data_IF_547259780936
#
_entry.id   IF_547259780936
#
_cell.length_a   1.000
_cell.length_b   1.000
_cell.length_c   1.000
_cell.angle_alpha   90.00
_cell.angle_beta   90.00
_cell.angle_gamma   90.00
#
_symmetry.space_group_name_H-M   'P 1'
#
loop_
_entity.id
_entity.type
_entity.pdbx_description
1 polymer ?
#
# COMPACT_ATOMS: atom_id res chain seq x y z
N UNK A 1 -11.14 10.83 -52.38
CA UNK A 1 -11.72 10.22 -53.55
C UNK A 1 -11.64 8.50 -52.81
N UNK A 2 -12.52 8.00 -52.90
CA UNK A 2 -12.82 6.42 -52.99
C UNK A 2 -12.15 5.42 -51.65
N UNK A 3 -12.63 4.78 -51.28
CA UNK A 3 -14.20 4.16 -51.25
C UNK A 3 -14.16 3.09 -50.30
N UNK A 4 -15.44 2.64 -50.02
CA UNK A 4 -15.80 1.76 -49.08
C UNK A 4 -15.98 0.48 -50.01
N UNK A 5 -15.96 -0.68 -49.09
CA UNK A 5 -16.11 -2.20 -49.72
C UNK A 5 -16.59 -2.82 -48.53
N UNK A 6 -17.80 -3.51 -48.22
CA UNK A 6 -18.39 -4.49 -47.47
C UNK A 6 -18.74 -5.74 -48.04
N UNK A 7 -18.16 -6.52 -48.02
CA UNK A 7 -18.78 -7.70 -48.40
C UNK A 7 -18.85 -8.97 -47.56
N UNK A 8 -20.00 -9.31 -47.17
CA UNK A 8 -20.65 -10.62 -47.09
C UNK A 8 -20.61 -11.56 -48.17
N UNK A 9 -20.73 -13.08 -47.65
CA UNK A 9 -20.76 -13.94 -48.38
C UNK A 9 -21.21 -15.31 -47.54
N UNK A 10 -22.72 -15.33 -47.85
CA UNK A 10 -23.82 -16.48 -47.71
C UNK A 10 -23.11 -17.38 -49.02
N UNK A 11 -23.11 -18.46 -48.03
CA UNK A 11 -22.98 -19.59 -49.21
C UNK A 11 -23.78 -20.58 -48.59
N UNK A 12 -25.07 -20.80 -49.11
CA UNK A 12 -26.06 -22.35 -48.42
C UNK A 12 -25.95 -23.43 -49.91
N UNK A 13 -25.55 -24.54 -49.93
CA UNK A 13 -26.20 -25.85 -50.37
C UNK A 13 -26.52 -26.95 -49.59
N UNK A 14 -27.03 -27.05 -48.95
CA UNK A 14 -28.12 -28.32 -49.74
C UNK A 14 -28.06 -29.78 -49.56
N UNK A 15 -28.53 -30.01 -49.05
CA UNK A 15 -29.26 -31.43 -48.31
C UNK A 15 -28.69 -32.73 -49.55
N UNK A 16 -27.94 -33.92 -49.05
CA UNK A 16 -28.29 -35.36 -49.25
C UNK A 16 -29.10 -36.36 -48.16
N UNK A 17 -30.06 -36.77 -48.54
CA UNK A 17 -30.72 -37.74 -47.61
C UNK A 17 -30.52 -39.32 -48.02
N UNK A 18 -30.14 -40.14 -47.17
CA UNK A 18 -30.14 -41.52 -47.78
C UNK A 18 -30.90 -41.87 -46.47
N UNK A 19 -32.20 -43.03 -46.90
CA UNK A 19 -32.57 -43.34 -45.92
C UNK A 19 -32.03 -45.17 -45.65
N UNK A 20 -32.18 -46.07 -44.49
CA UNK A 20 -31.62 -46.92 -44.30
C UNK A 20 -31.94 -47.08 -43.02
N UNK A 21 -33.12 -48.27 -43.06
CA UNK A 21 -33.70 -49.03 -41.72
C UNK A 21 -32.75 -49.93 -40.96
N UNK A 22 -32.94 -49.69 -39.51
CA UNK A 22 -32.13 -50.72 -39.02
C UNK A 22 -31.94 -50.21 -37.42
N UNK A 23 -32.70 -51.05 -36.66
CA UNK A 23 -32.66 -50.50 -34.81
C UNK A 23 -31.44 -50.95 -34.60
N UNK A 24 -31.39 -49.97 -33.45
CA UNK A 24 -31.47 -50.14 -31.93
C UNK A 24 -31.13 -48.58 -31.32
N UNK A 25 -32.39 -48.81 -30.18
CA UNK A 25 -32.60 -47.60 -29.26
C UNK A 25 -31.49 -48.11 -28.02
N UNK A 26 -30.43 -47.06 -28.44
CA UNK A 26 -29.12 -47.32 -27.21
C UNK A 26 -29.82 -45.89 -26.22
N UNK A 27 -30.64 -46.23 -25.48
CA UNK A 27 -30.93 -45.05 -24.46
C UNK A 27 -29.22 -44.34 -23.86
N UNK A 28 -29.51 -43.21 -24.33
CA UNK A 28 -28.79 -41.77 -23.87
C UNK A 28 -28.79 -41.92 -22.40
N UNK A 29 -27.88 -42.16 -21.72
CA UNK A 29 -27.84 -42.10 -20.40
C UNK A 29 -27.29 -40.72 -20.22
N UNK A 30 -27.14 -39.93 -19.06
CA UNK A 30 -27.28 -38.50 -19.25
C UNK A 30 -25.89 -38.09 -18.66
N UNK A 31 -25.13 -37.98 -19.17
CA UNK A 31 -23.77 -36.93 -18.66
C UNK A 31 -24.13 -36.40 -17.29
N UNK A 32 -24.21 -36.74 -16.12
CA UNK A 32 -24.29 -36.01 -15.04
C UNK A 32 -22.56 -34.83 -15.24
N UNK A 33 -23.01 -33.73 -16.09
CA UNK A 33 -22.07 -32.84 -15.32
C UNK A 33 -22.05 -32.29 -14.27
N UNK A 34 -20.57 -32.59 -13.39
CA UNK A 34 -20.16 -32.62 -12.18
C UNK A 34 -19.87 -30.84 -12.32
N UNK A 35 -20.76 -29.92 -11.62
CA UNK A 35 -20.49 -28.69 -11.63
C UNK A 35 -19.27 -28.78 -10.67
N UNK A 36 -18.18 -28.64 -11.40
CA UNK A 36 -17.04 -28.50 -10.04
C UNK A 36 -17.16 -26.88 -9.64
N UNK A 37 -18.30 -26.64 -8.66
CA UNK A 37 -18.22 -25.44 -7.71
C UNK A 37 -16.94 -25.20 -7.49
N UNK A 38 -16.04 -24.47 -7.84
CA UNK A 38 -14.77 -23.61 -7.07
C UNK A 38 -15.89 -22.54 -6.43
N UNK A 39 -16.18 -23.30 -5.44
CA UNK A 39 -16.32 -21.83 -4.57
C UNK A 39 -14.99 -21.61 -3.47
N UNK A 40 -14.52 -20.93 -4.47
CA UNK A 40 -13.17 -19.86 -3.70
C UNK A 40 -13.47 -19.32 -2.64
N UNK A 41 -13.98 -19.52 -1.56
CA UNK A 41 -13.91 -18.99 0.04
C UNK A 41 -12.76 -18.07 0.15
N UNK A 42 -13.01 -17.13 -0.54
CA UNK A 42 -12.42 -15.87 -0.01
C UNK A 42 -12.51 -15.99 1.78
N UNK A 43 -11.99 -16.86 2.25
CA UNK A 43 -11.93 -16.91 3.69
C UNK A 43 -11.32 -15.17 3.91
N UNK A 44 -12.41 -14.87 4.87
CA UNK A 44 -12.35 -12.79 5.34
C UNK A 44 -10.92 -13.53 6.21
N UNK A 45 -9.49 -12.41 5.84
CA UNK A 45 -8.71 -13.48 6.59
C UNK A 45 -9.44 -12.79 8.13
N UNK A 46 -8.91 -13.78 9.02
CA UNK A 46 -9.21 -13.08 10.53
C UNK A 46 -8.86 -12.02 10.63
N UNK A 47 -9.43 -10.85 11.14
CA UNK A 47 -9.46 -9.44 11.41
C UNK A 47 -8.15 -9.83 12.39
N UNK A 48 -6.63 -8.95 12.60
CA UNK A 48 -5.54 -9.33 13.26
C UNK A 48 -5.97 -8.36 14.73
N UNK A 49 -6.14 -9.08 15.57
CA UNK A 49 -6.53 -8.37 17.16
C UNK A 49 -5.12 -7.50 17.41
N UNK A 50 -5.81 -5.94 17.80
CA UNK A 50 -4.78 -4.69 18.20
C UNK A 50 -3.62 -5.24 18.83
N UNK A 51 -3.59 -6.06 20.09
CA UNK A 51 -3.14 -6.17 20.47
C UNK A 51 -1.53 -7.23 19.28
N UNK A 52 -2.00 -7.95 18.88
CA UNK A 52 -1.01 -8.95 17.86
C UNK A 52 -0.36 -8.15 17.04
N UNK A 53 -0.93 -6.98 16.50
CA UNK A 53 -0.64 -6.24 15.44
C UNK A 53 0.41 -4.94 16.76
N UNK A 54 0.11 -4.46 17.47
CA UNK A 54 1.07 -3.51 18.13
C UNK A 54 2.18 -4.47 18.19
N UNK A 55 2.43 -5.68 18.89
CA UNK A 55 3.37 -6.51 18.85
C UNK A 55 4.24 -7.00 17.89
N UNK A 56 3.27 -6.99 16.85
CA UNK A 56 4.66 -7.41 15.35
C UNK A 56 4.77 -6.15 15.04
N UNK A 57 4.62 -4.73 14.58
CA UNK A 57 5.00 -3.39 14.52
C UNK A 57 5.94 -3.14 15.68
N UNK A 58 6.07 -3.05 16.86
CA UNK A 58 6.87 -3.14 17.69
C UNK A 58 8.08 -4.11 17.38
N UNK A 59 7.70 -4.89 17.10
CA UNK A 59 8.63 -5.84 16.54
C UNK A 59 9.96 -5.79 15.46
N UNK A 60 9.38 -5.13 14.25
CA UNK A 60 10.13 -4.60 13.45
C UNK A 60 10.61 -3.29 13.39
N UNK A 61 9.65 -2.20 14.20
CA UNK A 61 10.60 -0.99 14.52
C UNK A 61 11.77 -1.10 15.60
N UNK A 62 11.70 -2.33 16.41
CA UNK A 62 13.00 -2.52 17.28
C UNK A 62 13.86 -2.84 16.58
N UNK A 63 13.88 -3.05 15.35
CA UNK A 63 15.41 -3.44 14.50
C UNK A 63 15.56 -2.35 14.08
N UNK A 64 14.99 -1.50 13.89
CA UNK A 64 15.53 0.06 12.96
C UNK A 64 16.40 0.65 14.36
N UNK A 65 16.17 0.79 15.46
CA UNK A 65 16.34 1.64 16.77
C UNK A 65 18.00 1.50 16.68
N UNK A 66 18.49 0.31 17.09
CA UNK A 66 20.52 -0.06 16.97
C UNK A 66 21.17 0.67 15.68
N UNK A 67 20.26 0.73 14.22
CA UNK A 67 20.83 1.48 13.16
C UNK A 67 20.73 2.93 13.30
N UNK A 68 19.59 3.82 13.54
CA UNK A 68 19.52 5.02 14.05
C UNK A 68 20.54 4.98 14.74
N UNK A 69 20.87 4.71 16.19
CA UNK A 69 21.76 5.12 17.33
C UNK A 69 22.85 4.87 16.45
N UNK A 70 23.31 3.62 15.66
CA UNK A 70 24.54 4.25 15.22
C UNK A 70 24.52 5.52 14.29
N UNK A 71 24.12 5.13 13.14
CA UNK A 71 24.13 6.09 12.17
C UNK A 71 24.01 7.52 12.44
N UNK A 72 23.48 7.85 13.64
CA UNK A 72 23.41 9.33 13.79
C UNK A 72 24.42 9.65 14.89
N UNK A 73 25.39 8.47 15.51
CA UNK A 73 26.56 8.50 16.84
C UNK A 73 27.98 9.50 15.57
N UNK A 74 27.66 9.08 14.04
CA UNK A 74 28.61 9.98 13.15
C UNK A 74 28.04 10.40 11.99
N UNK A 75 27.33 11.48 12.56
CA UNK A 75 26.63 12.22 11.57
C UNK A 75 27.34 13.40 10.61
N UNK A 76 28.66 13.69 11.38
CA UNK A 76 29.16 14.71 10.73
C UNK A 76 28.92 15.57 9.91
N UNK A 77 27.80 16.59 10.14
CA UNK A 77 27.60 17.74 9.36
C UNK A 77 26.67 17.44 8.88
N UNK A 78 26.27 16.12 8.78
CA UNK A 78 25.29 15.41 7.15
C UNK A 78 23.81 16.28 8.00
N UNK A 79 22.84 16.27 6.83
CA UNK A 79 21.27 16.32 7.71
C UNK A 79 20.63 15.32 7.48
N UNK A 80 20.58 14.71 8.59
CA UNK A 80 19.54 13.56 9.12
C UNK A 80 18.25 13.54 8.77
N UNK A 81 17.80 12.56 8.25
CA UNK A 81 16.40 12.30 7.93
C UNK A 81 15.78 11.05 8.46
N UNK A 82 14.60 10.93 9.03
CA UNK A 82 13.83 9.68 8.60
C UNK A 82 12.56 10.05 8.03
N UNK A 83 11.51 9.25 7.21
CA UNK A 83 10.87 9.24 6.62
C UNK A 83 9.62 8.64 7.33
N UNK A 84 8.17 8.56 7.32
CA UNK A 84 6.84 7.52 8.00
C UNK A 84 6.20 7.37 6.90
N UNK A 85 5.14 6.88 6.46
CA UNK A 85 3.95 6.83 5.64
C UNK A 85 3.61 6.92 7.42
N UNK A 86 1.66 7.26 7.00
CA UNK A 86 0.63 7.78 8.12
C UNK A 86 0.07 6.97 8.33
N UNK A 87 -1.12 6.58 7.23
CA UNK A 87 -2.13 5.35 8.02
C UNK A 87 -1.14 3.95 8.05
N UNK A 88 -1.77 3.27 9.23
CA UNK A 88 -0.95 1.99 9.91
C UNK A 88 -0.35 2.14 9.97
N UNK A 89 0.84 3.19 10.04
CA UNK A 89 2.36 3.55 10.35
C UNK A 89 2.70 4.12 11.14
N UNK A 90 2.13 5.20 11.41
CA UNK A 90 2.21 6.67 12.47
C UNK A 90 0.74 6.67 12.82
N UNK A 91 -0.27 6.71 12.58
CA UNK A 91 -1.57 6.42 13.05
C UNK A 91 -2.55 5.50 12.87
N UNK A 92 -3.00 4.65 13.99
CA UNK A 92 -3.76 3.61 14.12
C UNK A 92 -4.66 3.79 13.58
N UNK A 93 -5.28 4.14 12.21
CA UNK A 93 -5.90 4.44 11.31
C UNK A 93 -7.14 3.48 11.01
N UNK A 94 -6.92 2.27 10.12
CA UNK A 94 -7.37 0.67 10.42
C UNK A 94 -8.17 0.47 12.20
N UNK A 95 -7.62 0.87 13.57
CA UNK A 95 -7.93 0.55 14.82
C UNK A 95 -8.60 1.52 15.33
N UNK A 96 -9.11 2.85 14.51
CA UNK A 96 -9.71 3.99 15.44
C UNK A 96 -10.64 4.42 14.00
N UNK A 97 -12.13 4.68 14.62
CA UNK A 97 -13.30 4.96 13.99
C UNK A 97 -12.36 6.07 13.44
N UNK A 98 -13.14 6.49 11.98
CA UNK A 98 -12.74 7.62 11.23
C UNK A 98 -13.38 9.19 11.90
N UNK A 99 -14.44 8.57 12.83
CA UNK A 99 -14.87 9.68 13.42
C UNK A 99 -14.63 10.45 14.32
N UNK A 100 -13.35 9.32 15.00
CA UNK A 100 -12.62 9.59 16.66
C UNK A 100 -11.75 10.58 15.99
N UNK A 101 -11.51 11.98 16.58
CA UNK A 101 -9.92 12.63 16.61
C UNK A 101 -9.23 13.08 17.66
N UNK A 102 -8.23 13.04 18.17
CA UNK A 102 -7.12 12.94 17.38
C UNK A 102 -7.00 11.10 17.51
N UNK A 103 -7.10 10.93 15.61
CA UNK A 103 -6.83 9.23 15.39
C UNK A 103 -5.28 9.23 16.38
N UNK A 104 -5.18 7.91 17.20
CA UNK A 104 -4.10 7.95 18.53
C UNK A 104 -3.07 7.40 17.60
N UNK A 105 -1.63 8.19 18.25
CA UNK A 105 -0.24 7.42 17.82
C UNK A 105 0.14 6.28 17.72
N UNK A 106 0.76 5.58 16.54
CA UNK A 106 1.03 3.96 16.87
C UNK A 106 2.70 4.01 17.59
N UNK A 107 2.49 3.70 18.80
CA UNK A 107 3.45 4.05 19.71
C UNK A 107 4.78 3.35 19.56
N UNK A 108 5.27 2.14 18.81
CA UNK A 108 6.51 1.89 18.20
C UNK A 108 6.91 2.71 17.34
N UNK A 109 6.34 3.68 16.24
CA UNK A 109 6.78 4.68 15.45
C UNK A 109 6.87 5.82 16.10
N UNK A 110 5.70 6.43 17.20
CA UNK A 110 5.90 8.11 17.35
C UNK A 110 7.57 7.16 18.71
N UNK A 111 7.71 6.28 19.13
CA UNK A 111 9.11 6.34 20.19
C UNK A 111 10.34 6.63 19.48
N UNK A 112 10.60 5.68 18.16
CA UNK A 112 11.79 5.50 17.22
C UNK A 112 11.37 7.34 16.37
N UNK A 113 10.55 8.13 16.10
CA UNK A 113 10.31 9.36 15.13
C UNK A 113 10.88 10.46 16.99
N UNK A 114 10.81 10.27 18.06
CA UNK A 114 11.06 10.79 18.95
C UNK A 114 12.06 10.68 19.40
N UNK A 115 12.98 9.17 19.43
CA UNK A 115 14.56 9.36 19.32
C UNK A 115 15.09 9.37 18.48
N UNK A 116 14.82 9.19 16.99
CA UNK A 116 15.13 10.05 16.09
C UNK A 116 15.57 11.49 15.81
N UNK A 117 14.30 12.25 16.61
CA UNK A 117 14.32 13.73 16.68
C UNK A 117 15.55 14.50 17.56
N UNK A 118 15.67 13.84 19.14
CA UNK A 118 16.47 13.88 19.78
C UNK A 118 17.86 13.73 19.75
N UNK A 119 18.19 13.06 18.47
CA UNK A 119 19.52 12.85 17.80
C UNK A 119 19.92 13.93 17.01
N UNK A 120 19.02 15.14 16.02
CA UNK A 120 19.05 16.12 15.38
C UNK A 120 18.91 15.59 14.05
N UNK A 121 17.65 14.14 13.90
CA UNK A 121 17.29 13.99 12.61
C UNK A 121 16.13 14.37 12.45
N UNK A 122 15.80 14.95 11.54
CA UNK A 122 14.96 15.43 10.90
C UNK A 122 13.25 14.52 10.98
N UNK A 123 12.12 14.83 11.03
CA UNK A 123 11.47 14.04 10.85
C UNK A 123 10.20 14.52 9.67
N UNK A 124 10.26 13.36 8.42
CA UNK A 124 9.41 13.53 7.14
C UNK A 124 7.90 12.69 7.52
N UNK A 125 6.66 12.77 6.72
CA UNK A 125 5.88 12.46 6.72
C UNK A 125 5.44 12.22 5.25
N UNK A 126 5.44 11.22 4.42
CA UNK A 126 5.14 11.25 3.12
C UNK A 126 3.75 10.06 2.98
N UNK A 127 2.50 10.64 2.81
CA UNK A 127 1.07 9.94 2.51
C UNK A 127 0.99 10.22 1.55
N UNK A 128 -0.27 9.06 1.33
CA UNK A 128 -1.27 9.10 0.10
C UNK A 128 -2.60 9.82 0.34
N UNK A 129 -2.69 10.44 1.55
CA UNK A 129 -4.19 11.31 1.89
C UNK A 129 -3.53 12.61 0.89
N UNK A 130 -5.31 13.22 1.24
CA UNK A 130 -5.23 14.27 -0.19
C UNK A 130 -4.64 15.93 0.51
N UNK A 131 -4.70 16.63 -0.39
CA UNK A 131 -3.89 17.41 0.42
C UNK A 131 -5.09 18.49 0.75
N UNK A 132 -6.64 18.32 0.38
CA UNK A 132 -7.62 18.75 1.28
C UNK A 132 -7.65 18.90 2.91
N UNK A 133 -6.90 17.39 3.31
CA UNK A 133 -7.12 17.19 4.67
C UNK A 133 -5.77 17.51 5.41
N UNK A 134 -4.84 18.09 4.81
CA UNK A 134 -3.49 18.56 5.19
C UNK A 134 -3.19 19.23 6.67
N UNK A 135 -4.12 20.28 6.62
CA UNK A 135 -4.54 20.71 7.68
C UNK A 135 -4.65 20.09 9.32
N UNK A 136 -5.07 19.09 8.98
CA UNK A 136 -6.20 18.15 9.86
C UNK A 136 -5.07 17.17 10.20
N UNK A 137 -4.28 16.56 9.09
CA UNK A 137 -3.50 15.26 9.40
C UNK A 137 -2.17 16.06 9.99
N UNK A 138 -1.47 17.29 9.58
CA UNK A 138 -0.78 17.86 10.76
C UNK A 138 -1.14 17.88 11.88
N UNK A 139 -2.34 18.82 12.29
CA UNK A 139 -2.75 19.00 13.61
C UNK A 139 -2.97 17.57 14.04
N UNK A 140 -3.31 16.17 13.89
CA UNK A 140 -2.95 15.06 14.61
C UNK A 140 -1.87 14.84 14.98
N UNK A 141 -1.13 14.08 14.11
CA UNK A 141 0.21 14.00 14.13
C UNK A 141 0.96 15.07 15.42
N UNK A 142 0.90 15.97 15.18
CA UNK A 142 1.11 17.31 16.57
C UNK A 142 0.61 16.81 17.84
N UNK A 143 -0.69 16.97 17.94
CA UNK A 143 -1.29 16.50 18.84
C UNK A 143 -1.26 15.45 19.68
N UNK A 144 -0.82 14.26 18.94
CA UNK A 144 -0.50 13.23 19.28
C UNK A 144 1.16 12.83 19.18
N UNK A 145 1.45 14.25 19.83
CA UNK A 145 2.94 14.10 20.01
C UNK A 145 4.22 13.58 19.18
N UNK A 146 3.70 13.89 17.53
CA UNK A 146 4.80 13.39 16.99
C UNK A 146 5.81 14.98 16.65
N UNK A 147 7.01 14.81 16.47
CA UNK A 147 7.87 15.99 15.71
C UNK A 147 7.67 16.18 14.42
N UNK A 148 6.99 17.11 13.76
CA UNK A 148 6.91 17.15 12.44
C UNK A 148 7.88 18.04 11.81
N UNK A 149 8.79 18.09 11.16
CA UNK A 149 9.67 18.45 10.24
C UNK A 149 9.21 19.24 8.61
N UNK A 150 8.38 18.21 8.23
CA UNK A 150 7.48 18.12 7.50
C UNK A 150 6.43 17.20 6.64
N UNK A 151 5.42 17.10 6.09
CA UNK A 151 4.69 16.49 5.73
C UNK A 151 3.99 17.03 4.18
N UNK A 152 4.02 15.73 3.11
CA UNK A 152 4.06 15.41 1.73
C UNK A 152 2.61 14.92 1.45
N UNK A 153 1.73 15.24 1.34
CA UNK A 153 0.03 15.08 0.83
C UNK A 153 0.13 15.03 -0.50
N UNK A 154 -0.58 14.16 -1.07
CA UNK A 154 -1.35 14.16 -2.71
C UNK A 154 -2.46 15.17 -3.14
N UNK A 155 -1.91 15.98 -3.87
CA UNK A 155 -2.83 17.24 -4.67
C UNK A 155 -3.29 16.77 -5.76
N UNK A 156 -4.51 17.07 -5.76
CA UNK A 156 -5.01 16.70 -7.19
C UNK A 156 -4.95 16.36 -8.50
N UNK A 157 -4.02 16.88 -8.73
CA UNK A 157 -2.98 16.12 -9.89
C UNK A 157 -2.84 15.71 -9.71
N UNK A 158 -1.87 15.36 -8.83
CA UNK A 158 -1.09 14.00 -8.41
C UNK A 158 -2.13 12.74 -8.06
N UNK A 159 -3.47 12.74 -7.70
CA UNK A 159 -3.91 11.63 -7.37
C UNK A 159 -4.52 10.87 -8.39
N UNK A 160 -3.90 11.29 -10.06
CA UNK A 160 -3.77 10.14 -11.04
C UNK A 160 -2.89 9.88 -10.98
N UNK A 161 -1.56 10.27 -10.18
CA UNK A 161 -0.24 9.35 -10.35
C UNK A 161 -0.59 7.66 -9.59
N UNK A 162 0.66 7.06 -9.87
CA UNK A 162 0.96 5.64 -9.22
C UNK A 162 0.97 6.16 -7.99
N UNK A 163 1.00 5.54 -6.38
CA UNK A 163 0.87 5.96 -5.40
C UNK A 163 2.62 6.01 -5.03
N UNK A 164 3.01 4.74 -5.33
CA UNK A 164 4.54 4.46 -5.30
C UNK A 164 5.45 5.23 -6.61
N UNK A 165 4.98 5.92 -7.08
CA UNK A 165 5.86 6.60 -7.78
C UNK A 165 5.79 8.33 -7.28
N UNK A 166 4.59 8.80 -6.66
CA UNK A 166 4.51 9.81 -5.54
C UNK A 166 5.15 9.36 -4.69
N UNK A 167 5.34 8.58 -3.93
CA UNK A 167 6.03 8.77 -2.62
C UNK A 167 7.48 8.48 -2.88
N UNK A 168 8.11 7.81 -4.02
CA UNK A 168 9.56 7.72 -4.47
C UNK A 168 9.74 9.40 -4.55
N UNK A 169 9.04 10.40 -5.57
CA UNK A 169 9.43 11.64 -5.66
C UNK A 169 9.46 12.38 -4.87
N UNK A 170 8.45 12.21 -3.82
CA UNK A 170 8.65 12.96 -2.25
C UNK A 170 10.36 12.70 -1.56
N UNK A 171 10.26 10.90 -1.41
CA UNK A 171 11.51 11.21 -1.30
C UNK A 171 12.47 11.67 -1.67
N UNK A 172 12.54 11.51 -3.30
CA UNK A 172 13.84 12.31 -4.13
C UNK A 172 13.81 13.78 -3.74
N UNK A 173 12.96 14.73 -3.30
CA UNK A 173 12.73 15.98 -3.10
C UNK A 173 13.33 16.12 -1.58
N UNK A 174 12.95 15.31 -0.70
CA UNK A 174 14.01 15.41 0.39
C UNK A 174 15.12 15.69 0.14
N UNK A 175 15.84 14.47 -0.19
CA UNK A 175 17.31 14.56 -0.83
C UNK A 175 17.96 15.89 -1.28
N UNK A 176 16.88 16.64 -2.05
CA UNK A 176 17.07 17.23 -3.16
C UNK A 176 17.58 18.79 -2.17
N UNK A 177 16.82 18.47 -1.35
CA UNK A 177 16.82 19.64 -0.37
C UNK A 177 17.95 19.23 0.33
N UNK A 178 19.05 18.50 0.66
CA UNK A 178 19.97 17.92 1.06
C UNK A 178 20.09 17.02 2.63
N UNK A 179 19.05 16.15 2.79
CA UNK A 179 18.77 15.37 3.83
C UNK A 179 19.52 13.84 2.86
N UNK A 180 20.09 13.27 4.10
CA UNK A 180 20.19 12.09 3.80
C UNK A 180 19.30 11.29 4.97
N UNK A 181 18.26 10.39 3.88
CA UNK A 181 16.76 9.37 4.47
C UNK A 181 18.06 7.98 4.98
N UNK A 182 17.93 8.53 6.51
CA UNK A 182 18.71 7.15 7.11
C UNK A 182 17.79 5.45 7.20
N UNK A 183 16.53 6.04 7.48
CA UNK A 183 15.33 5.15 7.67
C UNK A 183 14.29 5.80 6.71
N UNK A 184 13.56 4.91 6.48
CA UNK A 184 12.13 4.94 5.48
C UNK A 184 11.20 3.53 6.25
N UNK A 185 9.65 3.71 6.65
CA UNK A 185 8.95 3.15 7.09
C UNK A 185 7.54 3.21 7.18
N UNK A 186 7.00 2.18 6.79
CA UNK A 186 5.78 2.03 6.33
C UNK A 186 5.25 1.07 5.98
N UNK A 187 3.56 0.65 6.03
CA UNK A 187 3.09 -0.94 6.36
C UNK A 187 2.88 -1.15 4.72
N UNK A 188 2.41 -0.03 3.77
CA UNK A 188 2.71 -0.63 2.16
C UNK A 188 3.94 -0.43 1.31
N UNK A 189 4.34 -1.66 0.74
CA UNK A 189 4.91 -1.79 -0.86
C UNK A 189 5.22 -0.82 -1.44
N UNK A 190 3.90 -0.29 -1.56
CA UNK A 190 4.27 1.14 -1.79
C UNK A 190 4.82 2.81 -1.63
N UNK A 191 5.13 2.47 -0.23
CA UNK A 191 6.07 3.14 0.76
C UNK A 191 7.40 3.20 0.27
N UNK A 192 7.70 2.08 0.68
CA UNK A 192 9.39 1.62 0.14
C UNK A 192 10.14 1.49 -0.99
N UNK A 193 9.48 0.90 -1.94
CA UNK A 193 10.04 0.74 -3.30
C UNK A 193 10.15 2.69 -4.30
N UNK A 194 10.94 1.86 -4.50
CA UNK A 194 11.40 3.46 -5.84
C UNK A 194 13.12 3.85 -4.70
N UNK A 195 13.33 3.49 -4.24
CA UNK A 195 14.83 3.75 -3.28
C UNK A 195 14.55 4.91 -2.18
N UNK A 196 15.91 5.73 -2.32
CA UNK A 196 16.01 7.03 -1.86
C UNK A 196 15.63 6.81 0.12
N UNK A 197 16.43 6.03 0.19
CA UNK A 197 16.15 5.75 1.95
C UNK A 197 17.64 4.79 2.03
N UNK A 198 18.55 5.01 3.21
CA UNK A 198 19.69 3.69 3.05
C UNK A 198 18.82 2.48 3.97
N UNK A 199 18.06 2.87 4.48
CA UNK A 199 16.82 1.19 5.15
C UNK A 199 15.74 1.42 4.74
N UNK A 200 14.88 0.43 4.52
CA UNK A 200 13.67 0.59 4.46
C UNK A 200 13.12 -0.21 5.52
N UNK A 201 11.86 0.04 6.26
CA UNK A 201 11.17 -0.74 7.49
C UNK A 201 9.98 -1.36 7.21
N UNK A 202 9.48 -2.63 6.16
CA UNK A 202 8.11 -2.64 6.18
C UNK A 202 7.52 -3.27 7.47
N UNK A 203 6.05 -2.66 7.77
CA UNK A 203 5.48 -2.63 8.88
C UNK A 203 3.93 -4.14 8.40
N UNK A 204 3.84 -5.06 9.28
CA UNK A 204 3.22 -5.65 8.62
C UNK A 204 1.48 -4.98 7.83
N UNK A 205 1.28 -5.41 6.96
CA UNK A 205 0.03 -5.48 6.03
C UNK A 205 -1.16 -6.43 6.47
N UNK A 206 -0.70 -7.58 6.88
CA UNK A 206 -1.08 -8.64 6.56
C UNK A 206 -2.04 -9.16 5.43
N UNK A 207 -1.32 -9.21 4.80
CA UNK A 207 -1.80 -9.21 2.79
C UNK A 207 -2.72 -8.25 2.61
N UNK A 208 -2.13 -6.65 2.90
CA UNK A 208 -2.94 -5.74 2.28
C UNK A 208 -4.36 -5.18 3.41
N UNK A 209 -4.46 -6.31 4.44
CA UNK A 209 -5.61 -6.10 5.62
C UNK A 209 -5.61 -4.67 6.36
N UNK A 210 -4.40 -4.06 6.29
CA UNK A 210 -3.86 -2.55 6.42
C UNK A 210 -3.34 -1.68 5.67
N UNK A 211 -3.65 -1.91 4.75
CA UNK A 211 -3.23 -1.33 3.47
C UNK A 211 -3.47 0.29 3.61
#
# INVERSE_FOLDING_TARGET
>A
MTGSGVGRRITTVAAVAVLGLGGSVTAAVPAAAAQSGTTAATAAAAEVDYATWQKDVKAVVDTATPYVQQRTANSSGQKLAIVFDIDNTTLETHYTPWYQLPTPALKPSLALATYAKSRGVAVFFVTARPGIIESVTKWNLKNVGYPVDGLYVRDLPDLFAEVSAYKTASRADIESDGYTIIANVGNNTTDLVGGHAERTYKLPDYDGLLD
#
